data_IF_222672530235
#
_entry.id   IF_222672530235
#
_cell.length_a   1.000
_cell.length_b   1.000
_cell.length_c   1.000
_cell.angle_alpha   90.00
_cell.angle_beta   90.00
_cell.angle_gamma   90.00
#
_symmetry.space_group_name_H-M   'P 1'
#
loop_
_entity.id
_entity.type
_entity.pdbx_description
1 polymer ?
#
# COMPACT_ATOMS: atom_id res chain seq x y z
N UNK A 1 22.39 -3.82 -4.15
CA UNK A 1 21.06 -4.52 -5.41
C UNK A 1 21.43 -3.66 -6.58
N UNK A 2 21.56 -4.43 -7.42
CA UNK A 2 20.66 -3.92 -8.78
C UNK A 2 19.40 -4.27 -9.48
N UNK A 3 18.71 -3.41 -10.05
CA UNK A 3 17.29 -3.49 -10.55
C UNK A 3 18.02 -3.97 -11.87
N UNK A 4 17.87 -5.29 -12.57
CA UNK A 4 18.11 -5.47 -13.87
C UNK A 4 16.93 -6.98 -14.11
N UNK A 5 16.58 -6.76 -15.01
CA UNK A 5 15.55 -8.47 -15.15
C UNK A 5 16.98 -9.34 -15.93
N UNK A 6 16.51 -10.74 -15.22
CA UNK A 6 17.30 -11.80 -15.61
C UNK A 6 17.67 -11.69 -17.02
N UNK A 7 17.22 -11.44 -18.28
CA UNK A 7 17.71 -11.42 -19.15
C UNK A 7 18.37 -10.14 -19.86
N UNK A 8 18.74 -9.13 -18.99
CA UNK A 8 19.29 -8.69 -19.15
C UNK A 8 20.74 -8.54 -18.63
N UNK A 9 20.66 -9.40 -17.44
CA UNK A 9 21.90 -9.05 -17.08
C UNK A 9 23.73 -9.93 -17.43
N UNK A 10 23.51 -10.04 -18.96
CA UNK A 10 24.64 -10.54 -19.97
C UNK A 10 25.08 -9.00 -20.28
N UNK A 11 24.03 -8.31 -20.56
CA UNK A 11 24.71 -6.96 -20.93
C UNK A 11 24.72 -6.07 -20.23
N UNK A 12 24.47 -5.97 -19.03
CA UNK A 12 24.70 -5.37 -17.64
C UNK A 12 26.05 -5.34 -16.90
N UNK A 13 26.54 -7.20 -17.51
CA UNK A 13 28.06 -7.29 -16.87
C UNK A 13 28.70 -7.04 -17.76
N UNK A 14 28.64 -7.01 -19.19
CA UNK A 14 29.37 -6.27 -20.30
C UNK A 14 29.60 -4.96 -19.91
N UNK A 15 28.27 -3.65 -19.46
CA UNK A 15 28.33 -2.50 -19.52
C UNK A 15 29.43 -2.01 -18.22
N UNK A 16 29.21 -3.07 -17.36
CA UNK A 16 30.07 -3.19 -16.33
C UNK A 16 31.55 -3.16 -16.17
N UNK A 17 32.01 -4.61 -17.04
CA UNK A 17 33.52 -4.22 -17.38
C UNK A 17 34.35 -3.39 -18.43
N UNK A 18 33.23 -2.56 -19.06
CA UNK A 18 33.73 -1.44 -20.07
C UNK A 18 34.06 0.04 -19.47
N UNK A 19 33.00 -0.35 -18.23
CA UNK A 19 33.02 0.91 -17.01
C UNK A 19 34.71 1.04 -16.46
N UNK A 20 35.37 2.11 -16.34
CA UNK A 20 36.43 2.32 -15.68
C UNK A 20 36.27 2.26 -13.82
N UNK A 21 35.66 2.84 -14.21
CA UNK A 21 35.10 3.31 -12.32
C UNK A 21 34.16 2.32 -11.89
N UNK A 22 34.27 2.03 -10.17
CA UNK A 22 33.53 0.85 -9.64
C UNK A 22 32.11 1.94 -9.20
N UNK A 23 30.74 1.04 -10.09
CA UNK A 23 29.31 1.69 -9.71
C UNK A 23 29.26 1.54 -8.05
N UNK A 24 28.58 2.61 -7.20
CA UNK A 24 28.67 2.48 -5.98
C UNK A 24 27.40 1.94 -6.07
N UNK A 25 27.37 0.57 -5.09
CA UNK A 25 25.70 0.07 -4.85
C UNK A 25 25.18 0.92 -4.47
N UNK A 26 23.61 1.09 -4.85
CA UNK A 26 22.46 1.59 -3.82
C UNK A 26 22.54 1.43 -2.81
N UNK A 27 22.32 1.80 -1.77
CA UNK A 27 21.82 1.98 -0.17
C UNK A 27 20.87 1.52 -0.06
N UNK A 28 20.40 -0.18 0.12
CA UNK A 28 18.90 -0.12 0.48
C UNK A 28 19.04 -0.47 1.49
N UNK A 29 18.56 -0.02 2.43
CA UNK A 29 18.16 -0.41 3.75
C UNK A 29 17.22 -1.07 4.29
N UNK A 30 17.52 -2.28 3.60
CA UNK A 30 16.77 -3.83 3.72
C UNK A 30 16.36 -4.21 5.24
N UNK A 31 16.85 -3.43 6.58
CA UNK A 31 16.21 -3.25 7.75
C UNK A 31 14.49 -2.86 7.79
N UNK A 32 14.66 -1.84 6.80
CA UNK A 32 13.08 -1.01 6.55
C UNK A 32 11.93 -1.70 5.73
N UNK A 33 12.96 -2.92 4.33
CA UNK A 33 11.63 -3.19 3.55
C UNK A 33 10.89 -3.95 4.38
N UNK A 34 11.30 -4.70 5.80
CA UNK A 34 10.00 -6.01 6.15
C UNK A 34 8.90 -5.18 6.75
N UNK A 35 9.04 -3.67 7.38
CA UNK A 35 7.86 -3.11 8.31
C UNK A 35 7.10 -2.92 6.78
N UNK A 36 7.73 -1.66 6.03
CA UNK A 36 7.20 -1.21 4.83
C UNK A 36 5.91 -2.55 4.30
N UNK A 37 6.78 -3.78 3.70
CA UNK A 37 6.19 -4.87 3.58
C UNK A 37 5.01 -5.30 4.23
N UNK A 38 4.88 -5.53 5.04
CA UNK A 38 3.58 -5.68 5.97
C UNK A 38 2.77 -4.62 6.29
N UNK A 39 3.12 -3.43 6.49
CA UNK A 39 1.81 -2.11 6.51
C UNK A 39 1.73 -2.19 4.55
N UNK A 40 1.57 -2.62 3.47
CA UNK A 40 1.14 -2.72 2.39
C UNK A 40 0.60 -3.82 1.86
N UNK A 41 0.99 -4.90 2.99
CA UNK A 41 0.19 -6.23 2.72
C UNK A 41 -1.76 -5.78 3.51
N UNK A 42 -1.22 -5.16 4.66
CA UNK A 42 -2.65 -5.15 5.43
C UNK A 42 -3.52 -3.83 4.43
N UNK A 43 -2.71 -2.59 3.86
CA UNK A 43 -3.27 -1.78 3.10
C UNK A 43 -3.95 -2.35 1.54
N UNK A 44 -3.37 -3.41 1.19
CA UNK A 44 -3.81 -3.91 -0.07
C UNK A 44 -5.06 -5.17 0.13
N UNK A 45 -4.74 -5.73 1.23
CA UNK A 45 -6.18 -6.21 1.82
C UNK A 45 -6.91 -5.84 1.85
N UNK A 46 -6.70 -5.05 2.93
CA UNK A 46 -8.09 -3.56 3.43
C UNK A 46 -8.83 -3.25 1.90
N UNK A 47 -7.89 -2.24 0.81
CA UNK A 47 -8.52 -1.64 -0.12
C UNK A 47 -8.95 -2.68 -1.14
N UNK A 48 -8.99 -4.03 -1.49
CA UNK A 48 -9.64 -4.79 -1.81
C UNK A 48 -10.76 -5.79 -1.42
N UNK A 49 -11.24 -5.62 0.31
CA UNK A 49 -12.37 -5.61 0.82
C UNK A 49 -13.35 -4.71 0.52
N UNK A 50 -12.58 -3.01 0.27
CA UNK A 50 -13.17 -2.24 0.59
C UNK A 50 -13.91 -1.94 -1.23
N UNK A 51 -13.33 -1.91 -1.85
CA UNK A 51 -13.44 -2.21 -3.17
C UNK A 51 -14.87 -3.07 -3.66
N UNK A 52 -14.59 -3.84 -3.12
CA UNK A 52 -15.83 -5.33 -3.20
C UNK A 52 -16.81 -5.15 -2.74
N UNK A 53 -16.79 -4.48 -1.52
CA UNK A 53 -18.38 -3.77 -1.01
C UNK A 53 -18.57 -2.56 -1.39
N UNK A 54 -17.91 -1.29 -2.00
CA UNK A 54 -18.14 -0.42 -2.65
C UNK A 54 -19.18 -1.10 -3.91
N UNK A 55 -18.41 -1.88 -4.57
CA UNK A 55 -18.68 -2.56 -6.02
C UNK A 55 -20.37 -3.33 -6.38
N UNK A 56 -20.08 -3.69 -4.71
CA UNK A 56 -21.47 -4.45 -4.61
C UNK A 56 -22.98 -3.32 -4.37
N UNK A 57 -22.30 -2.22 -3.55
CA UNK A 57 -23.20 -1.59 -3.18
C UNK A 57 -23.32 -0.38 -4.58
N UNK A 58 -22.50 0.08 -4.87
CA UNK A 58 -22.83 0.82 -6.25
C UNK A 58 -24.02 -0.39 -7.25
N UNK A 59 -23.40 -1.66 -7.39
CA UNK A 59 -24.56 -2.11 -8.43
C UNK A 59 -25.90 -2.75 -7.80
N UNK A 60 -26.34 -2.27 -6.42
CA UNK A 60 -27.36 -2.37 -5.74
C UNK A 60 -28.25 -1.11 -5.96
N UNK A 61 -27.36 0.28 -5.79
CA UNK A 61 -27.93 1.93 -5.74
C UNK A 61 -28.13 2.10 -7.00
N UNK A 62 -27.26 1.79 -8.32
CA UNK A 62 -27.80 1.49 -9.56
C UNK A 62 -29.17 1.11 -10.16
N UNK A 63 -29.33 -0.35 -9.55
CA UNK A 63 -30.27 -0.95 -9.97
C UNK A 63 -31.61 -0.61 -9.57
N UNK A 64 -31.90 -0.08 -8.32
CA UNK A 64 -32.72 0.57 -7.31
C UNK A 64 -32.96 1.57 -8.08
N UNK A 65 -32.10 2.65 -8.53
CA UNK A 65 -32.74 3.74 -8.75
C UNK A 65 -33.00 3.47 -10.66
N UNK A 66 -32.34 2.71 -11.01
CA UNK A 66 -33.15 2.21 -12.80
C UNK A 66 -34.39 2.00 -12.56
N UNK A 67 -34.67 0.95 -10.85
CA UNK A 67 -36.34 0.80 -11.24
C UNK A 67 -36.84 1.64 -10.67
N UNK A 68 -36.20 2.71 -10.21
CA UNK A 68 -37.66 3.76 -9.62
C UNK A 68 -37.67 4.54 -10.52
N UNK A 69 -36.59 5.02 -11.79
CA UNK A 69 -36.72 6.03 -13.22
C UNK A 69 -37.58 5.25 -13.90
N UNK A 70 -37.73 3.64 -13.96
CA UNK A 70 -38.88 2.98 -15.03
C UNK A 70 -40.04 2.62 -14.11
N UNK A 71 -40.41 3.15 -12.89
CA UNK A 71 -41.45 2.54 -12.17
C UNK A 71 -41.92 1.36 -12.18
N UNK A 72 -40.70 0.59 -11.99
CA UNK A 72 -40.63 -0.81 -12.01
C UNK A 72 -40.85 -1.11 -10.53
N UNK A 73 -41.88 -2.14 -10.02
CA UNK A 73 -42.14 -2.29 -8.79
C UNK A 73 -40.94 -3.56 -8.41
N UNK A 74 -40.11 -3.00 -7.89
CA UNK A 74 -38.73 -4.47 -7.12
C UNK A 74 -39.67 -5.54 -6.23
N UNK A 75 -40.01 -6.69 -7.19
CA UNK A 75 -39.96 -7.92 -5.73
C UNK A 75 -38.31 -8.39 -5.29
N UNK A 76 -38.75 -9.30 -4.10
CA UNK A 76 -37.85 -9.43 -3.35
C UNK A 76 -36.58 -10.19 -4.38
N UNK A 77 -37.52 -11.08 -5.61
CA UNK A 77 -37.24 -11.93 -5.88
C UNK A 77 -35.88 -11.01 -7.27
N UNK A 78 -36.14 -10.61 -7.77
CA UNK A 78 -35.74 -10.07 -8.90
C UNK A 78 -35.00 -8.26 -8.38
N UNK A 79 -34.33 -8.56 -6.99
CA UNK A 79 -33.07 -7.69 -6.19
C UNK A 79 -32.02 -8.65 -6.06
N UNK A 80 -30.67 -7.67 -6.44
CA UNK A 80 -29.81 -8.42 -6.62
C UNK A 80 -29.47 -9.00 -5.13
N UNK A 81 -29.02 -10.82 -5.53
CA UNK A 81 -29.36 -11.32 -4.32
C UNK A 81 -28.59 -10.70 -2.86
N UNK A 82 -29.52 -10.09 -2.04
CA UNK A 82 -29.05 -9.64 -0.43
C UNK A 82 -28.51 -10.33 -0.08
N UNK A 83 -27.07 -9.93 -0.16
CA UNK A 83 -25.70 -11.05 0.78
C UNK A 83 -26.48 -10.98 2.44
N UNK A 84 -26.34 -12.20 2.85
CA UNK A 84 -26.68 -12.88 3.74
C UNK A 84 -25.96 -11.71 4.85
N UNK A 85 -27.09 -11.72 5.78
CA UNK A 85 -26.72 -10.31 6.80
C UNK A 85 -25.43 -10.84 8.04
N UNK A 86 -25.44 -12.32 8.19
CA UNK A 86 -24.47 -12.96 8.57
C UNK A 86 -22.74 -12.38 7.76
N UNK A 87 -22.93 -12.64 6.29
CA UNK A 87 -22.14 -12.55 5.68
C UNK A 87 -21.43 -11.42 5.34
N UNK A 88 -22.47 -9.82 5.58
CA UNK A 88 -22.58 -8.56 5.80
C UNK A 88 -21.39 -8.27 7.13
N UNK A 89 -21.89 -8.28 8.10
CA UNK A 89 -21.47 -8.01 9.41
C UNK A 89 -19.97 -8.79 9.03
N UNK A 90 -19.88 -10.12 8.91
CA UNK A 90 -18.43 -10.84 9.21
C UNK A 90 -17.70 -9.54 8.29
N UNK A 91 -17.90 -9.25 7.11
CA UNK A 91 -17.00 -8.61 6.17
C UNK A 91 -16.66 -7.30 6.85
N UNK A 92 -17.83 -6.82 8.04
CA UNK A 92 -17.78 -5.17 8.19
C UNK A 92 -16.99 -5.71 9.26
N UNK A 93 -16.89 -6.70 10.45
CA UNK A 93 -16.08 -6.80 11.32
C UNK A 93 -14.34 -6.76 10.73
N UNK A 94 -14.35 -8.06 9.92
CA UNK A 94 -12.91 -8.10 8.97
C UNK A 94 -12.56 -6.76 8.53
N UNK A 95 -13.50 -5.69 7.79
CA UNK A 95 -12.52 -4.46 7.40
C UNK A 95 -12.33 -3.71 8.67
N UNK A 96 -13.28 -3.85 9.47
CA UNK A 96 -12.57 -2.95 10.73
C UNK A 96 -11.42 -3.72 11.92
N UNK A 97 -11.18 -4.66 12.33
CA UNK A 97 -10.09 -5.37 12.23
C UNK A 97 -8.91 -5.11 11.43
N UNK A 98 -8.90 -5.28 10.39
CA UNK A 98 -7.79 -4.80 9.61
C UNK A 98 -7.38 -2.93 9.30
N UNK A 99 -8.61 -2.38 9.68
CA UNK A 99 -8.27 -1.32 9.95
C UNK A 99 -7.78 -0.62 11.26
N UNK A 100 -7.74 -1.32 12.15
CA UNK A 100 -7.13 -1.57 13.37
C UNK A 100 -6.10 -1.87 13.23
N UNK A 101 -5.89 -3.07 12.56
CA UNK A 101 -4.11 -3.96 12.45
C UNK A 101 -3.60 -2.60 11.87
N UNK A 102 -4.34 -2.27 10.51
CA UNK A 102 -3.50 -1.00 10.03
C UNK A 102 -2.85 0.11 10.91
N UNK A 103 -3.57 0.58 11.21
CA UNK A 103 -3.38 2.10 12.42
C UNK A 103 -2.40 1.41 13.59
N UNK A 104 -2.34 0.80 14.12
CA UNK A 104 -1.46 -0.02 14.91
C UNK A 104 -0.10 0.18 14.27
N UNK A 105 0.19 -0.73 13.10
CA UNK A 105 1.27 -0.58 12.63
C UNK A 105 1.79 0.91 11.91
N UNK A 106 0.94 1.37 11.64
CA UNK A 106 1.40 2.93 11.29
C UNK A 106 1.55 3.31 12.51
N UNK A 107 1.29 3.83 13.38
CA UNK A 107 1.39 4.48 14.77
C UNK A 107 3.12 4.01 14.93
N UNK A 108 3.61 3.35 14.60
CA UNK A 108 5.15 2.35 14.45
C UNK A 108 6.25 3.55 13.86
N UNK A 109 7.25 3.80 14.70
CA UNK A 109 7.96 4.75 13.33
C UNK A 109 9.00 3.79 12.25
N UNK A 110 9.18 3.88 11.30
CA UNK A 110 9.86 3.43 10.81
C UNK A 110 10.93 4.13 10.78
N UNK A 111 11.99 3.60 11.73
CA UNK A 111 13.47 3.54 11.99
C UNK A 111 14.66 2.55 11.61
N UNK A 112 15.38 3.27 10.44
CA UNK A 112 16.42 1.42 10.47
C UNK A 112 17.35 1.22 11.55
N UNK A 113 17.52 -0.13 11.87
CA UNK A 113 18.37 -0.60 13.21
C UNK A 113 19.70 -0.44 13.01
N UNK A 114 19.92 0.39 13.97
CA UNK A 114 21.15 1.09 14.30
C UNK A 114 21.45 2.57 14.27
N UNK A 115 20.07 3.15 14.07
CA UNK A 115 20.41 4.86 14.72
C UNK A 115 19.73 5.25 15.55
N UNK A 116 20.19 5.80 16.76
CA UNK A 116 19.31 5.98 17.53
C UNK A 116 18.26 7.65 17.51
N UNK A 117 16.86 7.40 17.89
CA UNK A 117 15.91 8.41 17.72
C UNK A 117 16.78 9.90 18.04
N UNK A 118 18.05 10.22 18.90
CA UNK A 118 18.65 11.11 18.94
C UNK A 118 19.42 11.80 17.97
N UNK A 119 19.99 10.99 17.35
CA UNK A 119 20.69 11.52 15.89
C UNK A 119 21.08 10.92 14.77
N UNK A 120 19.28 10.96 14.44
CA UNK A 120 18.93 10.40 12.87
C UNK A 120 19.35 11.52 11.47
N UNK A 121 19.84 12.97 12.59
CA UNK A 121 20.23 13.60 11.40
C UNK A 121 21.93 13.90 11.08
N UNK A 122 22.32 12.70 11.94
CA UNK A 122 24.25 13.54 12.01
C UNK A 122 24.38 11.58 11.11
N UNK A 123 23.77 10.40 10.75
CA UNK A 123 24.11 9.71 9.74
C UNK A 123 23.37 9.83 8.47
N UNK A 124 22.64 10.55 7.91
CA UNK A 124 21.82 10.81 6.63
C UNK A 124 22.79 11.69 5.72
N UNK A 125 23.82 12.94 6.67
CA UNK A 125 25.04 13.31 6.29
C UNK A 125 26.17 12.43 5.43
N UNK A 126 26.19 11.61 5.53
CA UNK A 126 26.89 11.04 5.36
C UNK A 126 27.31 10.10 3.92
N UNK A 127 25.73 10.02 3.50
CA UNK A 127 25.11 9.29 2.44
C UNK A 127 24.02 10.43 2.08
N UNK A 128 24.28 10.70 1.00
CA UNK A 128 23.69 12.42 0.14
C UNK A 128 22.16 11.94 -0.42
N UNK A 129 21.59 11.56 0.59
CA UNK A 129 20.03 11.66 0.26
C UNK A 129 19.00 12.75 1.21
N UNK A 130 18.13 13.19 0.45
CA UNK A 130 17.97 14.88 0.94
C UNK A 130 16.77 14.21 2.15
N UNK A 131 17.13 15.12 2.98
CA UNK A 131 16.28 15.33 4.19
C UNK A 131 14.90 15.73 4.09
N UNK A 132 13.93 14.63 4.73
CA UNK A 132 12.96 14.68 4.67
C UNK A 132 12.29 16.40 5.63
N UNK A 133 13.13 16.64 6.66
CA UNK A 133 12.77 17.57 6.76
C UNK A 133 12.23 18.45 6.24
N UNK A 134 13.07 19.20 5.49
CA UNK A 134 13.16 20.44 4.69
C UNK A 134 11.67 20.23 3.72
N UNK A 135 11.03 18.74 3.25
CA UNK A 135 9.71 18.99 2.78
C UNK A 135 8.45 19.09 3.38
N UNK A 136 8.78 19.42 4.65
CA UNK A 136 7.56 19.37 5.67
C UNK A 136 7.93 21.23 5.96
N UNK A 137 8.82 21.89 5.99
CA UNK A 137 9.09 23.38 5.75
C UNK A 137 8.25 23.95 4.77
N UNK A 138 7.94 23.78 3.73
CA UNK A 138 8.09 24.32 2.39
C UNK A 138 6.24 24.93 2.13
N UNK A 139 5.53 24.13 3.04
CA UNK A 139 3.94 24.51 3.31
C UNK A 139 3.73 25.00 4.41
N UNK A 140 4.27 26.39 5.08
CA UNK A 140 3.75 27.01 5.98
C UNK A 140 3.76 28.51 5.43
#
# INVERSE_FOLDING_TARGET
LILVSPNEMTAYNRHVQDLKHKIPEFPVELNMLDPIKRRVKLASRLDKLLSSTKKSSSERNWFEKNASEMDIILDDDLAPKMTDHRSAKRKESEQESLRQALKAELEKPLIPKGVSRSFVTVNNAIHGTMDFSDVVKSKA
#
